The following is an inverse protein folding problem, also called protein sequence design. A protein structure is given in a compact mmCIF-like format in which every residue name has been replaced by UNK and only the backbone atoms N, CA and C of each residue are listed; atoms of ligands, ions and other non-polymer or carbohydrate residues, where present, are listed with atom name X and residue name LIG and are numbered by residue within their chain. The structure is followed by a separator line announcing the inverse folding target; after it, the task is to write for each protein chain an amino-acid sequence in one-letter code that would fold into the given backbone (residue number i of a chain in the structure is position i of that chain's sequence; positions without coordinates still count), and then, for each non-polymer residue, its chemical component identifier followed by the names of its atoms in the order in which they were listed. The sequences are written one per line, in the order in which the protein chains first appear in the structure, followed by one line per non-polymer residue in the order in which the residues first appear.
data_IF_368026245636
#
_entry.id   IF_368026245636
#
_cell.length_a   1.000
_cell.length_b   1.000
_cell.length_c   1.000
_cell.angle_alpha   90.00
_cell.angle_beta   90.00
_cell.angle_gamma   90.00
#
_symmetry.space_group_name_H-M   'P 1'
#
loop_
_entity.id
_entity.type
_entity.pdbx_description
1 polymer ?
#
# COMPACT_ATOMS: atom_id res chain seq x y z
N UNK A 1 8.32 18.77 -13.11
CA UNK A 1 8.11 17.67 -13.57
C UNK A 1 7.80 16.91 -15.00
N UNK A 2 7.99 16.02 -16.06
CA UNK A 2 8.24 15.66 -17.07
C UNK A 2 6.92 15.82 -17.25
N UNK A 3 6.51 15.88 -18.79
CA UNK A 3 5.27 15.83 -19.26
C UNK A 3 4.69 14.41 -19.54
N UNK A 4 5.75 13.36 -19.72
CA UNK A 4 4.83 12.13 -20.03
C UNK A 4 4.77 11.68 -18.69
N UNK A 5 5.56 11.53 -17.76
CA UNK A 5 5.61 11.36 -16.22
C UNK A 5 3.85 12.09 -15.84
N UNK A 6 2.99 13.12 -16.11
CA UNK A 6 1.96 13.47 -15.88
C UNK A 6 0.84 13.35 -16.08
N UNK A 7 1.21 12.73 -17.98
CA UNK A 7 0.26 11.87 -18.59
C UNK A 7 -0.23 10.60 -18.12
N UNK A 8 1.59 9.83 -17.83
CA UNK A 8 1.08 8.55 -17.10
C UNK A 8 0.43 8.55 -15.84
N UNK A 9 0.67 9.14 -15.33
CA UNK A 9 -0.06 9.72 -13.43
C UNK A 9 -1.32 9.85 -14.32
N UNK A 10 -2.00 10.07 -15.03
CA UNK A 10 -3.29 10.78 -15.05
C UNK A 10 -3.90 8.95 -15.94
N UNK A 11 -3.59 8.57 -17.06
CA UNK A 11 -3.86 7.13 -17.07
C UNK A 11 -3.76 6.45 -16.32
N UNK A 12 -3.37 5.99 -15.76
CA UNK A 12 -3.05 5.15 -14.33
C UNK A 12 -3.93 5.18 -13.36
N UNK A 13 -4.14 6.42 -13.07
CA UNK A 13 -5.73 6.84 -12.42
C UNK A 13 -6.81 6.75 -12.67
N UNK A 14 -7.07 6.91 -14.20
CA UNK A 14 -8.07 6.66 -14.59
C UNK A 14 -8.26 5.29 -14.37
N UNK A 15 -7.28 4.33 -14.63
CA UNK A 15 -7.35 2.58 -14.92
C UNK A 15 -7.59 2.26 -13.75
N UNK A 16 -6.98 2.88 -12.55
CA UNK A 16 -7.66 2.53 -11.35
C UNK A 16 -8.76 2.44 -10.51
N UNK A 17 -9.35 3.96 -11.12
CA UNK A 17 -10.54 4.15 -10.82
C UNK A 17 -11.67 3.24 -11.32
N UNK A 18 -11.63 2.79 -13.19
CA UNK A 18 -12.47 2.52 -13.34
C UNK A 18 -12.07 0.76 -12.86
N UNK A 19 -11.18 -0.08 -12.65
CA UNK A 19 -11.17 -0.87 -11.92
C UNK A 19 -11.56 -0.80 -10.57
N UNK A 20 -11.84 0.00 -9.89
CA UNK A 20 -12.05 -0.14 -8.22
C UNK A 20 -14.14 0.17 -9.01
N UNK A 21 -14.53 1.38 -9.53
CA UNK A 21 -15.78 1.10 -10.24
C UNK A 21 -16.13 -0.39 -10.25
N UNK A 22 -15.72 -0.89 -11.45
CA UNK A 22 -16.06 -1.99 -11.48
C UNK A 22 -16.49 -3.25 -10.90
N UNK A 23 -15.39 -3.14 -9.26
CA UNK A 23 -15.59 -4.12 -8.43
C UNK A 23 -17.38 -3.44 -7.81
N UNK A 24 -17.08 -1.89 -7.41
CA UNK A 24 -18.34 -1.24 -6.64
C UNK A 24 -19.38 -1.85 -7.54
N UNK A 25 -19.89 -1.91 -9.11
CA UNK A 25 -20.55 -2.73 -9.92
C UNK A 25 -21.20 -4.21 -9.65
N UNK A 26 -20.10 -4.96 -9.18
CA UNK A 26 -19.74 -6.44 -9.06
C UNK A 26 -20.54 -6.38 -7.48
N UNK A 27 -20.22 -5.71 -6.42
CA UNK A 27 -21.01 -5.83 -4.88
C UNK A 27 -23.00 -5.81 -5.15
N UNK A 28 -23.30 -5.06 -5.99
CA UNK A 28 -24.99 -4.55 -6.23
C UNK A 28 -24.92 -3.72 -5.74
N UNK A 29 -26.23 -3.09 -6.08
CA UNK A 29 -26.72 -1.59 -5.60
C UNK A 29 -27.21 -1.68 -4.16
N UNK A 30 -27.36 -2.51 -3.18
CA UNK A 30 -28.15 -2.29 -2.09
C UNK A 30 -26.38 -2.39 -1.19
N UNK A 31 -25.25 -2.82 -1.77
CA UNK A 31 -23.88 -2.81 -0.74
C UNK A 31 -24.04 -1.78 0.18
N UNK A 32 -23.64 -1.75 1.29
CA UNK A 32 -23.36 -1.03 1.90
C UNK A 32 -22.02 -0.40 2.12
N UNK A 33 -21.59 0.52 1.16
CA UNK A 33 -19.63 0.58 0.99
C UNK A 33 -19.09 1.56 2.02
N UNK A 34 -18.24 0.84 2.69
CA UNK A 34 -17.43 1.89 3.37
C UNK A 34 -16.26 2.71 2.59
N UNK A 35 -16.63 3.56 2.46
CA UNK A 35 -15.87 4.79 0.89
C UNK A 35 -14.64 5.40 1.58
N UNK A 36 -14.29 5.20 3.14
CA UNK A 36 -13.26 5.69 3.47
C UNK A 36 -12.21 4.25 3.65
N UNK A 37 -12.73 3.14 3.55
CA UNK A 37 -11.61 1.82 3.26
C UNK A 37 -11.40 1.98 1.96
N UNK A 38 -12.30 2.01 1.05
CA UNK A 38 -12.01 2.20 -0.69
C UNK A 38 -11.41 3.09 -1.02
N UNK A 39 -11.53 4.56 -0.73
CA UNK A 39 -10.52 5.66 -0.76
C UNK A 39 -8.88 5.32 -0.68
N UNK A 40 -8.90 4.65 0.60
CA UNK A 40 -7.52 4.27 1.18
C UNK A 40 -6.69 3.33 -0.07
N UNK A 41 -7.67 2.33 -0.20
CA UNK A 41 -6.92 1.13 -0.78
C UNK A 41 -7.14 1.54 -2.27
N UNK A 42 -7.65 2.45 -3.14
CA UNK A 42 -7.29 3.41 -3.83
C UNK A 42 -6.11 4.32 -4.21
N UNK A 43 -6.29 5.29 -3.08
CA UNK A 43 -5.06 6.22 -2.86
C UNK A 43 -3.66 5.16 -2.79
N UNK A 44 -3.73 4.21 -1.92
CA UNK A 44 -1.94 3.48 -1.35
C UNK A 44 -2.32 3.31 -3.18
N UNK A 45 -2.57 1.73 -4.04
CA UNK A 45 -2.37 1.90 -5.10
C UNK A 45 -2.01 2.67 -6.22
N UNK A 46 -2.87 3.72 -5.83
CA UNK A 46 -2.45 5.16 -7.19
C UNK A 46 -0.70 5.72 -6.70
N UNK A 47 -0.87 5.62 -5.43
CA UNK A 47 0.75 5.97 -5.21
C UNK A 47 1.85 5.60 -5.35
N UNK A 48 1.53 3.97 -4.92
CA UNK A 48 2.59 2.48 -5.29
C UNK A 48 2.42 2.64 -6.71
N UNK A 49 1.83 2.98 -8.01
CA UNK A 49 1.38 2.66 -9.11
C UNK A 49 2.51 3.93 -9.59
N UNK A 50 2.06 5.20 -9.56
CA UNK A 50 2.95 6.19 -9.66
C UNK A 50 4.24 6.32 -9.20
N UNK A 51 4.67 5.77 -8.09
CA UNK A 51 6.24 5.94 -7.52
C UNK A 51 7.02 4.79 -8.13
N UNK A 52 6.26 3.76 -8.37
CA UNK A 52 7.22 2.62 -8.70
C UNK A 52 6.79 1.92 -10.11
N UNK A 53 5.73 2.12 -10.71
CA UNK A 53 5.10 1.85 -12.02
C UNK A 53 4.38 0.27 -11.94
N UNK A 54 4.75 -0.12 -10.63
CA UNK A 54 4.05 -1.76 -10.47
C UNK A 54 2.39 -1.44 -10.01
N UNK A 55 1.82 -2.09 -9.82
CA UNK A 55 0.46 -2.38 -8.79
C UNK A 55 0.60 -3.52 -7.39
N UNK A 56 0.45 -2.86 -6.44
CA UNK A 56 0.52 -3.75 -5.38
C UNK A 56 -1.07 -4.18 -5.19
N UNK A 57 -2.24 -4.05 -5.68
CA UNK A 57 -3.18 -5.13 -5.89
C UNK A 57 -3.92 -4.51 -4.73
N UNK A 58 -3.88 -3.04 -4.06
CA UNK A 58 -4.79 -3.07 -2.93
C UNK A 58 -6.54 -2.93 -2.68
N UNK A 59 -6.90 -2.43 -4.30
CA UNK A 59 -8.08 -2.56 -4.88
C UNK A 59 -8.43 -3.71 -4.93
N UNK A 60 -8.18 -4.50 -5.66
CA UNK A 60 -8.63 -5.99 -5.38
C UNK A 60 -8.46 -7.00 -4.58
N UNK A 61 -7.55 -6.69 -3.51
CA UNK A 61 -7.42 -7.69 -2.46
C UNK A 61 -8.60 -7.10 -1.30
N UNK A 62 -8.73 -6.01 -1.00
CA UNK A 62 -10.07 -4.94 -0.33
C UNK A 62 -10.89 -5.80 -0.88
N UNK A 63 -11.38 -6.09 -2.21
CA UNK A 63 -12.94 -6.47 -3.14
C UNK A 63 -12.84 -7.84 -2.80
N UNK A 64 -11.82 -8.98 -2.42
CA UNK A 64 -11.96 -10.43 -2.48
C UNK A 64 -12.36 -10.57 -0.76
N UNK A 65 -11.82 -9.52 -0.09
CA UNK A 65 -12.45 -9.70 1.69
C UNK A 65 -13.33 -10.13 1.89
N UNK A 66 -13.85 -8.42 0.59
CA UNK A 66 -15.62 -8.34 1.26
C UNK A 66 -16.87 -9.24 0.70
N UNK A 67 -16.30 -9.92 -0.39
CA UNK A 67 -17.47 -11.09 -1.18
C UNK A 67 -16.24 -12.50 -0.45
N UNK A 68 -15.95 -12.05 0.65
CA UNK A 68 -16.00 -13.33 1.31
C UNK A 68 -15.32 -14.77 0.75
N UNK A 69 -14.24 -14.90 -0.28
CA UNK A 69 -13.41 -16.17 -0.82
C UNK A 69 -12.32 -16.23 -0.23
N UNK A 70 -12.70 -17.23 0.60
CA UNK A 70 -11.76 -17.89 1.52
C UNK A 70 -10.66 -17.69 1.94
N UNK A 71 -10.25 -16.99 2.69
CA UNK A 71 -9.13 -16.31 3.27
C UNK A 71 -8.06 -17.18 3.20
N UNK A 72 -7.94 -18.57 3.21
CA UNK A 72 -7.37 -19.66 2.63
C UNK A 72 -7.02 -19.49 1.06
N UNK A 73 -7.80 -19.09 0.27
CA UNK A 73 -7.43 -19.30 -1.16
C UNK A 73 -7.07 -17.51 -1.92
N UNK A 74 -7.18 -16.91 -0.97
CA UNK A 74 -6.46 -15.26 -1.37
C UNK A 74 -4.80 -15.56 -2.13
N UNK A 75 -4.66 -15.46 -3.23
CA UNK A 75 -3.51 -15.44 -3.48
C UNK A 75 -2.50 -14.50 -2.53
N UNK A 76 -1.04 -15.23 -2.26
CA UNK A 76 0.16 -14.75 -1.72
C UNK A 76 0.24 -13.30 -1.92
N UNK A 77 -0.19 -12.97 -2.95
CA UNK A 77 0.58 -11.62 -3.32
C UNK A 77 -1.26 -10.52 -2.98
N UNK A 78 -2.26 -10.98 -2.73
CA UNK A 78 -3.58 -10.41 -2.30
C UNK A 78 -3.09 -10.27 -0.47
N UNK A 79 -2.88 -11.15 -0.32
CA UNK A 79 -2.63 -11.41 1.47
C UNK A 79 -1.17 -10.46 1.62
N UNK A 80 0.36 -10.56 1.22
CA UNK A 80 1.07 -9.33 1.05
C UNK A 80 0.37 -7.82 0.61
N UNK A 81 -0.46 -7.67 -0.09
CA UNK A 81 -1.24 -6.61 -0.21
C UNK A 81 -1.26 -5.62 0.78
N UNK A 82 -2.79 -6.81 1.52
CA UNK A 82 -2.92 -6.56 2.44
C UNK A 82 -2.29 -6.24 4.07
N UNK A 83 -1.63 -6.80 4.45
CA UNK A 83 -0.37 -6.94 5.49
C UNK A 83 0.42 -5.68 5.15
N UNK A 84 0.78 -5.06 3.68
CA UNK A 84 1.20 -3.83 3.47
C UNK A 84 0.57 -2.61 4.08
N UNK A 85 -0.72 -2.97 3.58
CA UNK A 85 -1.89 -1.25 3.65
C UNK A 85 -2.06 -1.49 5.39
N UNK A 86 -2.32 -2.97 5.43
CA UNK A 86 -2.41 -2.48 7.37
C UNK A 86 -1.42 -1.80 8.50
N UNK A 87 -0.48 -2.58 8.24
CA UNK A 87 0.86 -2.03 8.40
C UNK A 87 0.90 -0.36 8.32
N UNK A 88 1.04 -0.50 6.76
CA UNK A 88 0.85 1.63 7.01
C UNK A 88 -0.17 2.32 7.48
N UNK A 89 -1.41 1.56 7.63
CA UNK A 89 -2.65 2.00 8.85
C UNK A 89 -2.60 1.87 9.97
N UNK A 90 -1.03 0.88 10.49
CA UNK A 90 -0.73 0.82 11.48
C UNK A 90 0.57 1.53 12.23
N UNK A 91 0.87 2.13 11.22
CA UNK A 91 2.16 3.01 11.82
C UNK A 91 1.91 4.44 11.64
N UNK A 92 0.71 4.78 11.14
CA UNK A 92 0.75 6.54 11.44
C UNK A 92 -0.04 7.10 13.13
N UNK A 93 -1.07 5.61 13.14
CA UNK A 93 -1.69 5.95 15.10
C UNK A 93 -0.31 5.99 15.96
N UNK A 94 0.83 4.99 15.29
CA UNK A 94 2.03 4.45 16.47
C UNK A 94 2.78 5.65 16.52
N UNK A 95 2.74 6.45 15.33
CA UNK A 95 3.84 7.81 15.43
C UNK A 95 2.93 8.42 16.84
N UNK A 96 2.05 8.67 16.62
CA UNK A 96 1.12 9.49 17.93
C UNK A 96 1.51 8.67 19.32
N UNK A 97 1.16 7.48 18.92
CA UNK A 97 1.50 6.68 20.51
C UNK A 97 2.82 6.89 21.45
N UNK A 98 4.26 7.23 20.38
CA UNK A 98 5.59 7.85 20.90
C UNK A 98 5.99 9.29 20.83
N UNK A 99 4.99 9.75 20.49
CA UNK A 99 4.53 11.50 21.00
C UNK A 99 3.88 11.26 22.33
N UNK A 100 3.25 10.37 22.93
CA UNK A 100 2.14 10.76 23.95
C UNK A 100 3.24 10.00 25.42
N UNK A 101 3.71 8.86 24.85
CA UNK A 101 4.38 8.28 26.15
C UNK A 101 5.88 8.36 26.30
N UNK A 102 6.64 8.99 27.22
CA UNK A 102 8.02 8.93 27.10
C UNK A 102 8.72 7.74 27.46
N UNK A 103 10.06 7.95 26.87
CA UNK A 103 10.65 6.37 26.78
C UNK A 103 10.65 5.63 28.55
N UNK A 104 9.90 6.09 29.31
CA UNK A 104 10.18 5.41 30.73
C UNK A 104 8.86 4.56 30.30
N UNK A 105 7.57 5.12 30.35
CA UNK A 105 6.55 4.67 30.58
C UNK A 105 6.27 3.80 29.04
N UNK A 106 6.89 3.95 27.75
CA UNK A 106 7.31 2.59 27.44
C UNK A 106 8.18 1.52 27.21
N UNK A 107 8.46 1.32 28.61
CA UNK A 107 9.67 0.50 28.79
C UNK A 107 9.37 -0.10 29.86
N UNK A 108 8.59 0.21 30.65
CA UNK A 108 8.08 0.03 31.64
C UNK A 108 7.12 -0.22 32.66
N UNK A 109 6.08 0.22 31.69
CA UNK A 109 4.48 0.27 31.79
C UNK A 109 3.80 -1.08 31.50
N UNK A 110 3.57 -2.19 32.30
CA UNK A 110 3.51 -3.29 31.24
C UNK A 110 2.11 -3.58 29.59
N UNK A 111 1.40 -2.40 30.06
CA UNK A 111 0.33 -2.42 28.78
C UNK A 111 1.00 -1.79 27.88
N UNK A 112 1.76 -0.12 28.31
CA UNK A 112 1.90 0.71 27.67
C UNK A 112 3.05 0.05 26.77
N UNK A 113 4.48 -0.43 27.27
CA UNK A 113 5.14 -1.46 26.63
C UNK A 113 5.02 -2.69 25.74
N UNK A 114 4.08 -3.64 25.77
CA UNK A 114 3.23 -4.39 25.08
C UNK A 114 2.83 -3.86 23.76
N UNK A 115 2.23 -2.59 23.90
CA UNK A 115 1.03 -1.97 22.18
C UNK A 115 2.44 -1.17 22.02
N UNK A 116 3.51 -0.43 22.47
CA UNK A 116 4.69 0.15 22.02
C UNK A 116 6.00 -0.95 21.44
N UNK A 117 5.86 -2.01 21.39
CA UNK A 117 6.66 -3.71 20.83
C UNK A 117 5.83 -3.77 19.84
N UNK A 118 4.26 -3.95 19.98
CA UNK A 118 3.67 -4.37 18.82
C UNK A 118 4.27 -3.24 17.59
N UNK A 119 3.93 -1.72 17.70
CA UNK A 119 4.34 -0.87 17.09
C UNK A 119 5.37 -0.89 16.38
N UNK A 120 6.71 -1.21 16.75
CA UNK A 120 8.26 -1.55 16.67
C UNK A 120 8.18 -2.23 16.33
N UNK A 121 7.38 -3.25 16.21
CA UNK A 121 7.63 -4.78 15.20
C UNK A 121 6.68 -4.44 14.00
N UNK A 122 5.44 -3.95 13.61
CA UNK A 122 5.09 -2.91 12.62
C UNK A 122 5.96 -1.91 11.42
N UNK A 123 6.72 -1.38 12.57
CA UNK A 123 7.43 -0.24 11.61
C UNK A 123 8.76 -1.03 11.20
N UNK A 124 9.36 -2.22 11.95
CA UNK A 124 10.40 -3.01 11.47
C UNK A 124 9.76 -3.64 10.29
N UNK A 125 8.79 -4.35 10.05
CA UNK A 125 8.44 -4.98 8.74
C UNK A 125 7.96 -3.85 7.50
N UNK A 126 7.29 -2.72 7.87
CA UNK A 126 7.24 -1.56 7.31
C UNK A 126 7.75 -1.06 6.14
N UNK A 127 9.09 -1.12 7.33
CA UNK A 127 10.42 -0.31 6.58
C UNK A 127 11.24 -1.70 6.12
N UNK A 128 11.69 -2.87 5.97
CA UNK A 128 11.69 -3.91 5.79
C UNK A 128 11.48 -4.15 3.81
N UNK A 129 10.20 -3.93 4.20
CA UNK A 129 8.89 -3.81 2.87
C UNK A 129 9.59 -2.66 1.90
N UNK A 130 9.45 -1.68 2.43
CA UNK A 130 9.83 -0.61 1.77
C UNK A 130 11.00 -0.21 1.36
N UNK A 131 12.31 -0.68 1.77
CA UNK A 131 13.42 -1.31 1.70
C UNK A 131 13.42 -2.24 0.49
N UNK A 132 13.39 -3.43 0.10
CA UNK A 132 12.76 -4.78 -0.83
C UNK A 132 12.38 -3.66 -1.74
N UNK A 133 11.57 -2.69 -2.41
CA UNK A 133 10.14 -2.27 -3.12
C UNK A 133 11.87 -1.66 -3.82
N UNK A 134 12.04 -0.67 -3.04
CA UNK A 134 13.40 0.59 -3.16
C UNK A 134 14.20 -0.42 -3.86
N UNK A 135 14.85 -1.69 -3.44
CA UNK A 135 15.72 -2.64 -4.15
C UNK A 135 15.54 -3.32 -5.14
N UNK A 136 14.22 -3.48 -5.49
CA UNK A 136 13.96 -4.00 -6.51
C UNK A 136 13.55 -3.36 -7.57
N UNK A 137 13.63 -1.93 -7.51
CA UNK A 137 13.56 -1.13 -8.37
C UNK A 137 14.56 -0.84 -8.96
N UNK A 138 15.50 -0.25 -8.10
CA UNK A 138 17.38 -0.12 -8.47
C UNK A 138 17.80 -1.17 -9.64
N UNK A 139 17.51 -2.38 -9.23
CA UNK A 139 18.43 -3.59 -9.55
C UNK A 139 17.36 -3.54 -11.14
N UNK A 140 16.07 -3.28 -11.26
CA UNK A 140 15.35 -3.33 -12.35
C UNK A 140 15.72 -1.94 -13.50
N UNK A 141 16.57 -0.77 -12.76
CA UNK A 141 16.65 0.16 -13.75
C UNK A 141 18.57 -0.27 -14.09
N UNK A 142 18.86 -1.05 -12.96
CA UNK A 142 20.52 -1.45 -13.16
C UNK A 142 20.50 -1.82 -14.26
N UNK A 143 19.59 -3.17 -14.65
CA UNK A 143 19.32 -4.36 -15.70
C UNK A 143 18.58 -3.74 -16.84
N UNK A 144 18.24 -2.81 -16.98
CA UNK A 144 17.24 -1.91 -17.99
C UNK A 144 18.47 -1.86 -19.51
N UNK A 145 18.76 -2.09 -20.08
CA UNK A 145 19.96 -1.74 -21.59
C UNK A 145 19.62 -0.21 -21.77
N UNK A 146 20.88 0.51 -22.09
CA UNK A 146 20.72 1.62 -22.81
C UNK A 146 19.97 2.47 -23.39
N UNK A 147 19.52 1.29 -24.75
CA UNK A 147 18.47 1.22 -25.25
C UNK A 147 17.57 1.60 -25.17
N UNK A 148 17.13 1.21 -24.07
CA UNK A 148 15.32 1.01 -23.71
C UNK A 148 14.69 1.68 -22.80
N UNK A 149 13.93 2.49 -23.20
CA UNK A 149 13.38 3.55 -22.04
C UNK A 149 12.86 3.28 -20.75
N UNK A 150 13.37 3.74 -19.64
CA UNK A 150 12.81 3.41 -18.35
C UNK A 150 11.16 3.99 -18.40
N UNK A 151 10.22 3.59 -17.40
CA UNK A 151 8.98 3.59 -17.49
C UNK A 151 9.44 5.33 -17.21
N UNK A 152 7.73 5.80 -17.46
CA UNK A 152 7.91 7.29 -16.50
C UNK A 152 7.24 7.26 -15.54
N UNK A 153 7.56 6.80 -13.94
CA UNK A 153 7.15 6.86 -12.49
C UNK A 153 8.23 7.57 -11.78
N UNK A 154 7.76 7.87 -10.54
CA UNK A 154 8.61 9.28 -9.85
C UNK A 154 10.35 8.47 -9.53
N UNK A 155 10.53 7.05 -9.70
CA UNK A 155 11.83 6.76 -9.34
C UNK A 155 12.57 7.16 -10.51
N UNK A 156 11.99 7.05 -11.52
CA UNK A 156 13.00 7.22 -13.38
C UNK A 156 12.55 8.79 -13.37
N UNK A 157 12.14 9.94 -12.59
CA UNK A 157 11.70 10.95 -12.88
C UNK A 157 13.38 11.90 -13.32
#
# INVERSE_FOLDING_TARGET
MTPSFNYQAIEWTNDLWNEMDSYWNKLGEDYELDLIKWMRRFTNEMIFKIATGTKNDAIASYYNMLINYNINSLNEKLNESKNFIESIETYLPGIIYFFAFNKFSRNYIPFIRGKAKKLLKNKDYLFDKLYTIVKERRIEIEYTPLDQPLRHDMLTL
#
